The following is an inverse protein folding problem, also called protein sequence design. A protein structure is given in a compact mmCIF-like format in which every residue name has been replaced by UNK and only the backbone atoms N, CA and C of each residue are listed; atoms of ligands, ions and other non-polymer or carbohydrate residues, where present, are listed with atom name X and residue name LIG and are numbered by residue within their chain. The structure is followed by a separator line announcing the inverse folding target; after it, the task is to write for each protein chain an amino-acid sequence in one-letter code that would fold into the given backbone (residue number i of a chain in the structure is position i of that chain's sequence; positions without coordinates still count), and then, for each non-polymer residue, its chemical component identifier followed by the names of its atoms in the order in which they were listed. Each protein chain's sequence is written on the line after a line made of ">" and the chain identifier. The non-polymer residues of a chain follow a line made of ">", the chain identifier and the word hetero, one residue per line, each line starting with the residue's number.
data_IF_156027360475
#
_entry.id   IF_156027360475
#
_cell.length_a   1.000
_cell.length_b   1.000
_cell.length_c   1.000
_cell.angle_alpha   90.00
_cell.angle_beta   90.00
_cell.angle_gamma   90.00
#
_symmetry.space_group_name_H-M   'P 1'
#
loop_
_entity.id
_entity.type
_entity.pdbx_description
1 polymer ?
#
# COMPACT_ATOMS: atom_id res chain seq x y z
N UNK A 1 -32.11 -15.14 -7.02
CA UNK A 1 -31.08 -14.21 -7.45
C UNK A 1 -30.28 -14.12 -6.01
N UNK A 2 -29.16 -14.33 -6.34
CA UNK A 2 -27.68 -14.18 -5.49
C UNK A 2 -27.57 -12.99 -4.91
N UNK A 3 -27.94 -12.36 -3.68
CA UNK A 3 -27.31 -11.20 -3.30
C UNK A 3 -25.71 -10.77 -3.66
N UNK A 4 -25.73 -9.80 -3.61
CA UNK A 4 -24.14 -9.23 -4.17
C UNK A 4 -23.53 -9.12 -2.99
N UNK A 5 -22.20 -10.02 -2.84
CA UNK A 5 -21.43 -10.40 -1.72
C UNK A 5 -20.95 -8.83 -1.78
N UNK A 6 -21.21 -7.68 -0.43
CA UNK A 6 -20.38 -6.54 -0.62
C UNK A 6 -19.27 -6.17 0.08
N UNK A 7 -17.99 -5.94 -1.27
CA UNK A 7 -16.40 -5.93 -1.11
C UNK A 7 -16.34 -5.24 0.27
N UNK A 8 -16.09 -6.22 1.23
CA UNK A 8 -15.45 -5.83 3.04
C UNK A 8 -14.23 -5.49 2.76
N UNK A 9 -13.81 -4.09 3.02
CA UNK A 9 -12.10 -3.71 2.74
C UNK A 9 -11.25 -4.66 4.15
N UNK A 10 -10.11 -4.93 3.83
CA UNK A 10 -9.64 -5.41 4.79
C UNK A 10 -8.72 -4.68 5.61
N UNK A 11 -8.29 -4.88 6.52
CA UNK A 11 -7.25 -4.03 7.07
C UNK A 11 -5.95 -4.63 6.24
N UNK A 12 -5.46 -5.93 5.94
CA UNK A 12 -4.32 -6.22 5.09
C UNK A 12 -4.28 -5.21 3.68
N UNK A 13 -5.32 -4.87 3.19
CA UNK A 13 -4.89 -3.56 2.11
C UNK A 13 -4.64 -2.20 2.19
N UNK A 14 -4.37 -1.88 3.33
CA UNK A 14 -4.47 -0.76 4.36
C UNK A 14 -3.24 -0.65 4.65
N UNK A 15 -2.46 -2.10 5.22
CA UNK A 15 -1.29 -2.45 5.35
C UNK A 15 -0.31 -2.74 3.93
N UNK A 16 -0.66 -3.18 3.08
CA UNK A 16 0.01 -3.26 1.61
C UNK A 16 0.23 -1.54 1.43
N UNK A 17 -1.01 -1.17 1.31
CA UNK A 17 -0.90 0.29 1.13
C UNK A 17 0.26 1.17 1.48
N UNK A 18 0.37 0.78 2.52
CA UNK A 18 1.57 1.77 3.61
C UNK A 18 2.71 1.13 3.38
N UNK A 19 2.74 0.07 3.18
CA UNK A 19 4.31 -0.86 2.69
C UNK A 19 4.74 0.29 1.42
N UNK A 20 4.08 -0.23 0.22
CA UNK A 20 4.37 0.91 -0.92
C UNK A 20 4.68 2.14 -0.62
N UNK A 21 3.79 2.86 -0.26
CA UNK A 21 4.27 4.07 0.63
C UNK A 21 5.78 4.26 0.94
N UNK A 22 5.63 3.28 2.23
CA UNK A 22 7.02 3.60 2.87
C UNK A 22 8.25 2.94 1.67
N UNK A 23 8.35 2.14 1.14
CA UNK A 23 9.01 1.73 0.24
C UNK A 23 9.49 2.64 -0.65
N UNK A 24 8.29 3.62 -1.33
CA UNK A 24 8.61 4.84 -2.29
C UNK A 24 9.70 5.82 -1.32
N UNK A 25 9.31 6.12 -0.54
CA UNK A 25 9.85 7.36 0.58
C UNK A 25 11.18 6.97 0.91
N UNK A 26 11.41 5.53 1.26
CA UNK A 26 12.54 5.04 1.95
C UNK A 26 13.80 4.92 0.51
N UNK A 27 13.33 4.29 -0.75
CA UNK A 27 13.82 4.63 -2.31
C UNK A 27 14.32 5.91 -3.12
N UNK A 28 13.65 7.06 -2.19
CA UNK A 28 13.69 8.56 -2.44
C UNK A 28 14.95 9.06 -1.44
N UNK A 29 14.25 8.57 -0.45
CA UNK A 29 15.50 8.94 0.62
C UNK A 29 17.00 8.14 0.06
N UNK A 30 17.25 6.97 -0.68
CA UNK A 30 18.44 6.33 -0.70
C UNK A 30 19.21 7.26 -2.19
N UNK A 31 18.25 7.63 -3.03
CA UNK A 31 18.21 7.89 -4.07
C UNK A 31 19.17 9.59 -3.98
N UNK A 32 18.71 10.33 -3.29
CA UNK A 32 18.84 11.78 -2.72
C UNK A 32 20.29 11.21 -1.76
N UNK A 33 20.60 10.60 -1.00
CA UNK A 33 22.25 10.03 -0.70
C UNK A 33 22.70 9.72 -1.43
N UNK A 34 22.40 9.04 -3.35
CA UNK A 34 23.77 9.15 -3.85
C UNK A 34 23.53 10.21 -5.14
N UNK A 35 22.90 11.16 -5.04
CA UNK A 35 22.74 12.17 -6.33
C UNK A 35 24.00 13.16 -5.73
#
# INVERSE_FOLDING_TARGET
>A
METPKKYIWKKSYTIVLLANLAYIILFYFLMNLFS
#
